data_IF_255156499660
#
_entry.id   IF_255156499660
#
_cell.length_a   1.000
_cell.length_b   1.000
_cell.length_c   1.000
_cell.angle_alpha   90.00
_cell.angle_beta   90.00
_cell.angle_gamma   90.00
#
_symmetry.space_group_name_H-M   'P 1'
#
loop_
_entity.id
_entity.type
_entity.pdbx_description
1 polymer ?
#
# COMPACT_ATOMS: atom_id res chain seq x y z
N UNK A 1 -6.34 -1.31 -4.98
CA UNK A 1 -5.38 -0.67 -4.54
C UNK A 1 -4.43 0.36 -5.11
N UNK A 2 -3.66 1.89 -4.90
CA UNK A 2 -3.37 2.13 -6.03
C UNK A 2 -1.71 1.81 -6.41
N UNK A 3 -1.33 2.22 -7.50
CA UNK A 3 0.21 2.09 -7.87
C UNK A 3 0.52 3.14 -8.29
N UNK A 4 1.50 2.95 -7.60
CA UNK A 4 2.78 4.26 -8.00
C UNK A 4 4.11 4.22 -8.58
N UNK A 5 4.32 4.85 -9.35
CA UNK A 5 5.89 5.08 -10.40
C UNK A 5 6.20 5.90 -10.72
N UNK A 6 7.60 6.38 -10.47
CA UNK A 6 8.39 7.12 -11.04
C UNK A 6 9.73 7.28 -11.39
N UNK A 7 10.88 7.59 -12.49
CA UNK A 7 11.65 7.70 -12.47
C UNK A 7 12.52 9.28 -12.71
N UNK A 8 13.58 9.13 -11.98
CA UNK A 8 14.52 10.72 -11.91
C UNK A 8 16.02 10.11 -12.65
N UNK A 9 15.90 10.40 -13.53
CA UNK A 9 17.12 10.67 -13.82
C UNK A 9 18.08 11.48 -14.48
N UNK A 10 19.16 11.75 -15.06
CA UNK A 10 20.79 12.72 -15.10
C UNK A 10 20.11 12.80 -16.31
N UNK A 11 20.90 14.03 -17.13
CA UNK A 11 20.83 14.65 -18.16
C UNK A 11 21.92 12.92 -19.58
N UNK A 12 22.63 12.92 -18.51
CA UNK A 12 23.68 11.88 -19.04
C UNK A 12 22.62 10.69 -19.49
N UNK A 13 21.67 10.01 -19.11
CA UNK A 13 21.29 8.74 -19.09
C UNK A 13 20.16 8.77 -19.79
N UNK A 14 19.39 9.82 -20.51
CA UNK A 14 18.12 9.60 -21.19
C UNK A 14 17.92 11.28 -21.83
N UNK A 15 17.03 10.76 -22.76
CA UNK A 15 16.34 12.00 -23.45
C UNK A 15 15.16 12.37 -22.27
N UNK A 16 14.45 13.12 -21.97
CA UNK A 16 13.11 13.18 -20.80
C UNK A 16 12.09 12.85 -21.31
N UNK A 17 12.21 13.11 -23.15
CA UNK A 17 11.00 12.22 -23.87
C UNK A 17 10.60 11.11 -23.70
N UNK A 18 11.99 10.01 -23.51
CA UNK A 18 11.81 9.00 -23.07
C UNK A 18 11.59 8.18 -21.90
N UNK A 19 11.61 9.22 -20.92
CA UNK A 19 11.07 8.62 -19.48
C UNK A 19 9.61 8.70 -19.03
N UNK A 20 8.95 9.53 -19.91
CA UNK A 20 7.14 9.63 -19.84
C UNK A 20 7.11 8.51 -20.39
N UNK A 21 7.12 7.53 -21.62
CA UNK A 21 7.19 6.79 -22.36
C UNK A 21 7.26 5.22 -21.38
N UNK A 22 8.51 5.18 -20.88
CA UNK A 22 8.90 4.19 -19.66
C UNK A 22 7.71 4.10 -18.23
N UNK A 23 7.55 5.21 -17.62
CA UNK A 23 6.72 5.63 -16.71
C UNK A 23 5.29 5.35 -17.34
N UNK A 24 4.79 5.38 -18.48
CA UNK A 24 3.75 4.81 -19.17
C UNK A 24 3.70 3.68 -19.08
N UNK A 25 4.44 2.87 -19.61
CA UNK A 25 4.76 1.50 -19.64
C UNK A 25 4.01 1.34 -18.48
N UNK A 26 4.96 1.17 -16.79
CA UNK A 26 5.37 0.90 -15.55
C UNK A 26 3.63 1.16 -15.00
N UNK A 27 2.95 2.11 -15.49
CA UNK A 27 1.60 2.70 -15.12
C UNK A 27 0.54 1.19 -15.85
N UNK A 28 0.89 0.95 -17.10
CA UNK A 28 0.10 0.20 -17.29
C UNK A 28 0.45 -1.48 -16.73
N UNK A 29 1.61 -1.95 -16.36
CA UNK A 29 1.31 -3.12 -15.69
C UNK A 29 0.84 -3.26 -14.47
N UNK A 30 0.91 -1.98 -13.94
CA UNK A 30 0.10 -1.79 -12.40
C UNK A 30 -1.44 -1.52 -12.22
N UNK A 31 -2.30 -1.60 -13.99
CA UNK A 31 -3.78 -1.50 -14.04
C UNK A 31 -4.52 -2.18 -12.96
N UNK A 32 -4.22 -3.21 -12.76
CA UNK A 32 -4.55 -4.38 -11.72
C UNK A 32 -4.86 -3.94 -10.45
N UNK A 33 -4.26 -3.00 -10.20
CA UNK A 33 -4.30 -2.18 -8.90
C UNK A 33 -4.82 -1.03 -8.94
N UNK A 34 -4.60 -0.20 -9.66
CA UNK A 34 -5.65 1.09 -9.83
C UNK A 34 -6.77 1.32 -11.14
N UNK A 35 -7.72 0.35 -10.90
CA UNK A 35 -8.77 0.97 -12.74
C UNK A 35 -9.30 2.21 -13.07
N UNK A 36 -9.54 2.95 -11.96
CA UNK A 36 -10.07 3.96 -12.00
C UNK A 36 -10.14 5.09 -12.87
N UNK A 37 -8.47 5.54 -12.25
CA UNK A 37 -7.97 6.70 -13.11
C UNK A 37 -6.37 6.27 -13.39
N UNK A 38 -5.61 7.08 -14.00
CA UNK A 38 -4.12 7.16 -14.20
C UNK A 38 -3.40 8.48 -14.84
N UNK A 39 -2.46 8.60 -14.90
CA UNK A 39 -1.86 9.80 -15.16
C UNK A 39 -0.38 10.11 -14.54
N UNK A 40 0.20 10.72 -15.20
CA UNK A 40 1.35 11.15 -14.71
C UNK A 40 1.79 12.90 -14.81
N UNK A 41 2.96 13.10 -14.17
CA UNK A 41 3.38 14.54 -13.74
C UNK A 41 5.24 14.32 -14.14
N UNK A 42 5.19 15.33 -14.94
CA UNK A 42 7.03 15.60 -15.26
C UNK A 42 7.48 16.52 -15.73
N UNK A 43 9.11 17.14 -14.86
CA UNK A 43 9.51 18.01 -14.87
C UNK A 43 10.81 18.17 -15.24
N UNK A 44 11.56 18.73 -16.17
CA UNK A 44 12.64 19.08 -17.07
C UNK A 44 13.49 19.80 -15.90
N UNK A 45 14.34 19.41 -15.53
CA UNK A 45 15.75 20.03 -15.17
C UNK A 45 16.65 20.31 -16.10
N UNK A 46 17.84 21.37 -15.50
CA UNK A 46 18.76 22.06 -15.88
C UNK A 46 19.95 20.36 -17.05
N UNK A 47 19.93 19.81 -15.88
CA UNK A 47 20.48 18.55 -16.11
C UNK A 47 20.00 17.16 -15.22
N UNK A 48 18.61 17.43 -15.34
CA UNK A 48 18.06 16.04 -15.00
C UNK A 48 16.88 16.14 -15.11
N UNK A 49 15.60 15.16 -15.39
CA UNK A 49 14.35 15.17 -15.27
C UNK A 49 13.65 14.00 -14.27
N UNK A 50 12.49 14.63 -13.73
CA UNK A 50 11.84 13.70 -12.87
C UNK A 50 10.25 13.10 -13.39
N UNK A 51 10.11 11.69 -13.74
CA UNK A 51 8.36 11.71 -14.05
C UNK A 51 7.97 10.86 -12.45
N UNK A 52 6.56 11.21 -12.10
CA UNK A 52 6.08 11.08 -11.54
C UNK A 52 4.35 10.56 -11.90
N UNK A 53 4.11 8.77 -11.79
CA UNK A 53 2.80 8.27 -12.14
C UNK A 53 1.91 7.85 -11.09
N UNK A 54 0.73 8.03 -11.51
CA UNK A 54 -0.30 6.82 -10.33
C UNK A 54 -1.15 6.12 -10.93
N UNK A 55 -1.80 4.95 -10.61
CA UNK A 55 -2.97 4.29 -11.09
C UNK A 55 -3.60 4.54 -9.50
N UNK A 56 -4.81 4.88 -9.89
CA UNK A 56 -5.59 5.04 -8.70
C UNK A 56 -6.89 4.05 -8.38
N UNK A 57 -7.04 3.57 -7.27
CA UNK A 57 -8.40 2.78 -6.94
C UNK A 57 -9.18 3.68 -6.07
N UNK A 58 -10.21 4.62 -6.46
CA UNK A 58 -10.77 5.44 -5.95
C UNK A 58 -11.59 4.76 -4.55
N UNK A 59 -11.35 5.28 -3.09
CA UNK A 59 -11.67 4.79 -2.01
C UNK A 59 -12.10 5.82 -0.89
N UNK A 60 -11.32 6.64 -1.09
CA UNK A 60 -11.97 7.95 -0.28
C UNK A 60 -11.72 8.91 -1.71
N UNK A 61 -12.44 9.81 -1.38
CA UNK A 61 -12.89 10.94 -2.48
C UNK A 61 -13.32 10.68 -3.76
N UNK A 62 -14.59 10.09 -4.57
CA UNK A 62 -14.90 9.49 -5.52
C UNK A 62 -14.40 10.34 -6.82
N UNK A 63 -14.32 11.54 -6.52
CA UNK A 63 -14.30 12.57 -7.47
C UNK A 63 -12.43 12.67 -8.40
N UNK A 64 -12.46 13.44 -9.55
CA UNK A 64 -11.22 13.95 -9.83
C UNK A 64 -10.41 14.57 -8.40
N UNK A 65 -11.16 15.63 -7.54
CA UNK A 65 -9.85 15.91 -6.71
C UNK A 65 -8.71 15.12 -5.84
N UNK A 66 -9.38 14.05 -5.94
CA UNK A 66 -8.32 12.84 -5.36
C UNK A 66 -7.27 12.53 -6.93
N UNK A 67 -7.15 12.86 -7.87
CA UNK A 67 -6.42 12.46 -8.91
C UNK A 67 -5.04 12.54 -8.57
N UNK A 68 -4.06 11.69 -9.17
CA UNK A 68 -2.69 11.42 -9.08
C UNK A 68 -1.96 11.14 -10.30
N UNK A 69 -0.81 12.11 -10.50
CA UNK A 69 -0.35 12.70 -9.16
C UNK A 69 -0.67 13.81 -8.75
N UNK A 70 -0.92 14.53 -7.67
CA UNK A 70 -1.44 15.51 -7.13
C UNK A 70 -0.26 16.48 -7.04
N UNK A 71 -0.93 18.10 -7.31
CA UNK A 71 0.11 19.05 -7.14
C UNK A 71 0.06 19.94 -6.50
N UNK A 72 0.38 20.44 -5.34
CA UNK A 72 0.37 21.72 -5.05
C UNK A 72 0.38 22.81 -5.20
N UNK A 73 -0.84 24.05 -5.53
CA UNK A 73 -0.76 24.62 -6.20
C UNK A 73 0.06 26.19 -6.07
N UNK A 74 0.47 25.68 -4.44
CA UNK A 74 1.11 26.85 -3.50
C UNK A 74 2.28 26.60 -3.47
N UNK A 75 2.94 25.63 -3.69
CA UNK A 75 4.44 25.38 -3.61
C UNK A 75 5.07 24.64 -4.79
N UNK A 76 3.73 24.16 -5.97
CA UNK A 76 4.43 23.68 -6.92
C UNK A 76 4.80 21.95 -6.91
N UNK A 77 4.73 21.69 -5.35
CA UNK A 77 5.37 19.85 -4.96
C UNK A 77 4.50 19.16 -5.95
N UNK A 78 4.59 17.93 -6.03
CA UNK A 78 3.77 16.64 -6.66
C UNK A 78 4.23 15.73 -6.10
N UNK A 79 2.78 14.73 -5.75
CA UNK A 79 2.92 13.64 -4.56
C UNK A 79 2.09 12.46 -5.47
N UNK A 80 2.79 11.06 -5.65
CA UNK A 80 2.00 9.87 -6.30
C UNK A 80 1.99 9.23 -4.81
N UNK A 81 0.63 8.74 -4.29
CA UNK A 81 0.56 7.85 -2.93
C UNK A 81 -0.46 6.63 -3.34
N UNK A 82 0.15 5.34 -2.76
CA UNK A 82 -0.52 4.25 -2.48
C UNK A 82 -0.45 4.22 -0.79
N UNK A 83 -1.94 4.39 -0.54
CA UNK A 83 -2.25 3.99 1.18
C UNK A 83 -3.19 4.74 1.31
N UNK A 84 -3.63 4.71 2.80
CA UNK A 84 -4.78 5.42 3.36
C UNK A 84 -4.27 5.68 5.04
N UNK A 85 -4.47 7.25 4.90
CA UNK A 85 -4.13 7.92 6.50
C UNK A 85 -5.46 8.03 6.91
N UNK A 86 -5.24 7.43 8.17
CA UNK A 86 -7.13 6.92 8.94
C UNK A 86 -7.05 8.12 9.56
N UNK A 87 -5.75 8.98 10.49
CA UNK A 87 -5.89 10.01 10.79
C UNK A 87 -5.58 11.11 10.21
N UNK A 88 -6.78 11.18 8.71
CA UNK A 88 -6.49 12.74 7.51
C UNK A 88 -7.63 13.66 8.36
N UNK A 89 -8.32 13.02 9.01
CA UNK A 89 -9.36 14.19 9.28
C UNK A 89 -9.08 15.09 10.71
N UNK A 90 -8.18 14.51 11.46
CA UNK A 90 -7.68 15.11 12.42
C UNK A 90 -6.42 16.03 11.68
N UNK A 91 -5.66 15.61 10.73
CA UNK A 91 -4.60 15.92 10.09
C UNK A 91 -5.06 17.21 9.37
N UNK A 92 -6.07 17.33 8.76
CA UNK A 92 -6.66 17.85 7.51
C UNK A 92 -7.28 19.46 8.64
N UNK A 93 -7.77 18.99 9.90
CA UNK A 93 -8.36 20.28 10.68
C UNK A 93 -6.93 21.10 11.37
N UNK A 94 -5.98 20.35 11.41
CA UNK A 94 -4.45 20.85 12.51
C UNK A 94 -3.74 21.64 11.00
N UNK A 95 -4.11 21.45 9.33
CA UNK A 95 -3.38 22.15 8.66
C UNK A 95 -4.52 23.20 8.33
N UNK A 96 -5.60 23.45 8.45
CA UNK A 96 -6.93 24.23 8.43
C UNK A 96 -6.65 25.53 8.93
N UNK A 97 -6.34 24.83 11.10
CA UNK A 97 -6.26 26.09 11.52
C UNK A 97 -4.74 26.40 11.83
N UNK A 98 -3.68 26.30 11.01
CA UNK A 98 -2.58 26.73 10.35
C UNK A 98 -2.59 27.62 9.45
N UNK A 99 -3.60 27.64 8.67
CA UNK A 99 -4.39 28.68 7.66
C UNK A 99 -4.00 27.87 6.16
N UNK A 100 -3.50 26.51 6.26
CA UNK A 100 -3.54 25.91 4.95
C UNK A 100 -5.12 26.11 4.13
N UNK A 101 -5.10 26.47 3.23
CA UNK A 101 -6.74 26.10 2.29
C UNK A 101 -6.33 24.72 1.76
N UNK A 102 -7.07 23.55 2.01
CA UNK A 102 -7.24 22.29 1.49
C UNK A 102 -8.58 22.53 1.00
N UNK A 103 -8.19 21.69 -0.34
CA UNK A 103 -9.39 21.82 -1.81
C UNK A 103 -10.15 20.09 -2.07
N UNK A 104 -9.93 19.18 -1.33
CA UNK A 104 -10.51 18.03 -1.02
C UNK A 104 -10.57 17.27 0.08
N UNK A 105 -11.14 16.43 0.29
CA UNK A 105 -11.48 15.80 1.66
C UNK A 105 -10.69 14.52 1.46
N UNK A 106 -9.39 14.79 0.58
CA UNK A 106 -8.55 13.15 0.36
C UNK A 106 -7.33 13.24 1.11
N UNK A 107 -7.01 11.91 2.21
CA UNK A 107 -5.94 11.85 2.71
C UNK A 107 -4.23 12.30 1.78
N UNK A 108 -4.47 11.89 0.36
CA UNK A 108 -3.27 12.48 -0.38
C UNK A 108 -2.97 13.87 -0.47
N UNK A 109 -3.96 14.84 0.03
CA UNK A 109 -3.98 16.44 -0.07
C UNK A 109 -3.29 16.38 1.08
N UNK A 110 -3.72 16.05 2.49
CA UNK A 110 -3.28 16.21 3.66
C UNK A 110 -1.72 16.12 3.87
N UNK A 111 -1.18 14.68 2.85
CA UNK A 111 -0.23 14.37 2.82
C UNK A 111 0.97 15.24 2.67
N UNK A 112 0.38 15.86 1.12
CA UNK A 112 1.28 16.61 0.39
C UNK A 112 1.24 18.18 1.49
N UNK A 113 0.94 18.54 1.79
CA UNK A 113 -0.02 19.85 2.74
C UNK A 113 1.11 19.77 3.64
N UNK A 114 0.59 18.51 4.53
CA UNK A 114 1.78 18.14 5.66
C UNK A 114 3.43 18.19 5.72
N UNK A 115 3.66 18.04 4.18
CA UNK A 115 4.85 17.89 3.94
C UNK A 115 5.58 18.93 3.27
N UNK A 116 5.30 20.08 3.41
CA UNK A 116 5.20 21.32 3.08
C UNK A 116 5.21 22.11 3.88
N UNK A 117 4.56 21.85 5.29
CA UNK A 117 4.35 22.41 6.56
C UNK A 117 5.53 21.51 7.45
N UNK A 118 5.75 20.67 7.75
CA UNK A 118 6.52 19.73 8.58
C UNK A 118 7.68 18.96 8.14
N UNK A 119 7.87 19.28 6.11
CA UNK A 119 9.10 18.36 5.70
C UNK A 119 8.81 17.18 6.33
N UNK A 120 9.96 16.20 6.17
CA UNK A 120 9.90 14.97 6.57
C UNK A 120 9.18 14.40 7.59
N UNK A 121 9.44 15.07 8.83
CA UNK A 121 8.46 14.97 10.08
C UNK A 121 7.34 14.77 9.56
N UNK A 122 6.68 14.95 8.63
CA UNK A 122 4.87 14.60 8.21
C UNK A 122 4.86 12.90 8.48
N UNK A 123 5.83 12.50 8.39
CA UNK A 123 5.92 10.67 8.55
C UNK A 123 5.16 10.22 10.08
N UNK A 124 5.71 10.86 10.87
CA UNK A 124 5.46 10.94 12.23
C UNK A 124 4.26 11.11 12.83
N UNK A 125 3.51 11.80 12.06
CA UNK A 125 2.06 12.45 12.29
C UNK A 125 1.00 11.04 11.47
N UNK A 126 1.94 10.10 10.81
CA UNK A 126 0.51 9.89 9.82
C UNK A 126 0.38 8.58 10.18
N UNK A 127 -0.81 7.64 10.75
CA UNK A 127 -1.67 6.79 11.43
C UNK A 127 -2.05 6.17 10.13
N UNK A 128 -1.52 5.19 9.72
CA UNK A 128 -1.84 4.44 8.07
C UNK A 128 -1.00 3.43 7.73
N UNK A 129 -1.43 3.04 6.54
CA UNK A 129 -0.53 2.26 5.11
C UNK A 129 -0.35 2.93 4.77
N UNK A 130 0.38 3.38 4.06
CA UNK A 130 1.18 4.01 2.73
C UNK A 130 2.37 3.46 2.36
N UNK A 131 2.32 4.37 0.97
CA UNK A 131 3.93 4.40 0.12
C UNK A 131 3.93 5.27 -0.55
N UNK A 132 4.91 6.45 -0.61
CA UNK A 132 4.18 7.88 -1.36
C UNK A 132 5.67 8.33 -1.42
N UNK A 133 5.86 8.97 -3.08
CA UNK A 133 6.86 9.85 -3.59
C UNK A 133 6.26 11.61 -3.29
N UNK A 134 7.12 12.33 -2.94
CA UNK A 134 7.00 13.36 -2.76
C UNK A 134 7.98 14.28 -4.29
N UNK A 135 8.06 15.19 -5.03
CA UNK A 135 8.65 15.70 -5.61
C UNK A 135 8.88 16.82 -4.90
N UNK A 136 9.98 17.73 -4.39
CA UNK A 136 9.74 18.87 -3.74
C UNK A 136 10.65 20.13 -4.70
N UNK A 137 10.28 20.95 -5.29
CA UNK A 137 10.70 21.56 -6.33
C UNK A 137 11.42 22.57 -5.98
N UNK A 138 11.26 23.18 -4.38
CA UNK A 138 12.15 23.92 -3.89
C UNK A 138 13.71 23.14 -3.55
N UNK A 139 14.04 22.25 -2.77
CA UNK A 139 14.88 21.46 -2.60
C UNK A 139 15.63 20.86 -3.66
N UNK A 140 14.56 20.10 -4.79
CA UNK A 140 15.00 19.32 -6.30
C UNK A 140 15.34 18.32 -5.49
N UNK A 141 14.68 17.69 -4.33
CA UNK A 141 14.74 16.41 -4.20
C UNK A 141 13.45 15.89 -4.29
N UNK A 142 13.01 14.12 -4.83
CA UNK A 142 12.34 13.44 -4.47
C UNK A 142 12.38 12.80 -3.19
N UNK A 143 11.43 12.75 -1.73
CA UNK A 143 11.23 12.39 -1.03
C UNK A 143 10.15 11.18 -1.57
N UNK A 144 10.99 10.15 -0.24
CA UNK A 144 9.80 8.41 -0.44
C UNK A 144 9.69 8.34 0.71
N UNK A 145 8.67 7.71 1.05
CA UNK A 145 7.88 7.25 2.31
C UNK A 145 7.55 5.80 2.19
N UNK A 146 7.53 4.71 3.46
CA UNK A 146 6.71 3.84 3.67
C UNK A 146 6.40 3.63 5.17
N UNK A 147 5.14 2.87 5.20
CA UNK A 147 5.23 3.34 6.90
C UNK A 147 5.46 1.95 7.36
N UNK A 148 5.11 2.05 8.44
CA UNK A 148 5.87 1.69 9.98
C UNK A 148 5.94 -0.22 9.52
N UNK A 149 5.20 -0.45 9.10
CA UNK A 149 5.51 -2.32 9.07
C UNK A 149 5.33 -3.00 7.14
N UNK A 150 4.82 -2.16 6.45
CA UNK A 150 5.67 -1.83 5.02
C UNK A 150 4.75 -2.92 4.32
N UNK A 151 3.08 -2.36 4.87
CA UNK A 151 1.88 -2.70 4.39
C UNK A 151 1.34 -2.29 2.85
N UNK A 152 1.72 -1.02 2.80
CA UNK A 152 1.65 -1.19 1.24
C UNK A 152 3.62 -1.35 0.69
N UNK A 153 3.26 -1.41 -0.65
CA UNK A 153 4.49 -2.00 -1.34
C UNK A 153 5.17 -0.96 -1.84
N UNK A 154 6.22 -0.68 -1.71
CA UNK A 154 7.29 -0.09 -2.57
C UNK A 154 8.95 -0.82 -3.00
N UNK A 155 9.21 -0.76 -4.08
CA UNK A 155 10.45 -0.76 -4.58
C UNK A 155 11.12 0.11 -4.99
N UNK A 156 12.22 -0.22 -5.61
CA UNK A 156 13.20 1.02 -6.31
C UNK A 156 14.73 -0.05 -6.83
N UNK A 157 14.90 0.63 -7.87
CA UNK A 157 16.01 0.19 -8.66
C UNK A 157 16.86 1.81 -8.41
N UNK A 158 18.22 1.35 -8.66
CA UNK A 158 19.49 2.59 -8.70
C UNK A 158 20.85 1.95 -9.44
N UNK A 159 20.62 2.75 -10.57
CA UNK A 159 22.07 2.91 -11.18
C UNK A 159 22.88 4.28 -11.37
N UNK A 160 23.82 4.36 -11.68
CA UNK A 160 24.39 5.82 -11.90
C UNK A 160 23.56 6.53 -12.91
N UNK A 161 23.37 7.45 -12.45
CA UNK A 161 22.40 8.91 -13.05
C UNK A 161 20.85 8.34 -13.41
N UNK A 162 20.31 7.19 -12.62
CA UNK A 162 18.93 6.63 -12.60
C UNK A 162 18.62 5.88 -11.27
N UNK A 163 17.62 6.58 -11.09
CA UNK A 163 16.71 5.78 -10.18
C UNK A 163 15.68 5.81 -10.22
N UNK A 164 14.87 5.05 -10.10
CA UNK A 164 13.20 4.40 -10.61
C UNK A 164 12.61 3.72 -9.59
N UNK A 165 11.43 4.02 -9.17
CA UNK A 165 10.69 3.08 -8.23
C UNK A 165 9.28 2.29 -9.01
N UNK A 166 8.77 1.83 -7.53
CA UNK A 166 7.18 1.94 -8.66
C UNK A 166 6.88 0.59 -6.89
N UNK A 167 5.21 0.60 -6.92
CA UNK A 167 4.52 -0.47 -5.97
C UNK A 167 4.86 -2.09 -6.42
N UNK A 168 5.36 -2.36 -7.38
CA UNK A 168 5.73 -3.76 -8.01
C UNK A 168 6.43 -3.65 -8.71
N UNK A 169 7.64 -4.89 -8.91
CA UNK A 169 8.57 -5.09 -9.01
C UNK A 169 8.51 -5.44 -11.19
N UNK A 170 7.34 -5.88 -11.08
CA UNK A 170 6.90 -6.04 -12.85
C UNK A 170 6.81 -4.64 -13.60
N UNK A 171 6.61 -3.49 -12.86
CA UNK A 171 6.48 -2.08 -13.22
C UNK A 171 8.05 -1.97 -13.70
N UNK A 172 8.97 -2.12 -13.34
CA UNK A 172 10.22 -1.72 -12.74
C UNK A 172 11.23 -2.57 -14.12
N UNK A 173 10.41 -4.01 -14.46
CA UNK A 173 10.95 -4.55 -15.42
C UNK A 173 10.47 -4.08 -16.66
N UNK A 174 8.78 -4.10 -16.95
CA UNK A 174 8.77 -3.41 -17.89
C UNK A 174 8.97 -2.04 -18.14
N UNK A 175 9.05 -1.43 -17.51
CA UNK A 175 9.70 0.25 -17.94
C UNK A 175 10.84 -0.10 -18.43
N UNK A 176 11.55 -1.12 -18.31
CA UNK A 176 12.93 -0.93 -19.13
C UNK A 176 13.96 -0.22 -18.26
N UNK A 177 13.66 -0.40 -16.80
CA UNK A 177 14.86 0.58 -16.18
C UNK A 177 15.74 -0.52 -14.93
N UNK A 178 15.61 -1.83 -15.69
CA UNK A 178 16.36 -2.50 -14.91
C UNK A 178 16.52 -4.06 -15.59
N UNK A 179 17.58 -4.80 -16.17
CA UNK A 179 17.91 -5.73 -16.38
C UNK A 179 16.95 -7.14 -15.38
N UNK A 180 16.00 -8.51 -16.45
CA UNK A 180 15.46 -8.93 -16.08
C UNK A 180 16.74 -10.30 -15.60
N UNK A 181 17.06 -10.38 -14.68
CA UNK A 181 18.33 -10.78 -14.04
C UNK A 181 18.14 -11.59 -12.73
N UNK A 182 17.27 -12.64 -12.48
CA UNK A 182 16.88 -13.35 -11.43
C UNK A 182 18.18 -13.03 -10.13
N UNK A 183 17.94 -12.78 -9.02
CA UNK A 183 18.72 -13.09 -7.79
C UNK A 183 18.90 -14.23 -7.39
N UNK A 184 20.30 -14.49 -7.04
CA UNK A 184 20.39 -15.71 -6.84
C UNK A 184 20.30 -15.74 -4.81
N UNK A 185 20.44 -14.53 -3.89
CA UNK A 185 19.94 -14.73 -3.09
C UNK A 185 18.13 -14.94 -2.56
N UNK A 186 17.78 -13.93 -4.00
CA UNK A 186 16.40 -14.32 -3.19
C UNK A 186 15.94 -15.67 -3.46
N UNK A 187 16.38 -16.26 -4.52
CA UNK A 187 15.64 -17.57 -4.86
C UNK A 187 16.07 -18.61 -3.73
N UNK A 188 17.67 -18.49 -2.78
CA UNK A 188 17.67 -19.34 -2.12
C UNK A 188 16.04 -18.81 -1.07
N UNK A 189 16.43 -17.61 -0.44
CA UNK A 189 14.89 -17.13 0.34
C UNK A 189 13.72 -17.67 -0.29
N UNK A 190 13.33 -17.60 -1.53
CA UNK A 190 11.97 -18.50 -1.85
C UNK A 190 12.07 -19.90 -1.18
N UNK A 191 13.36 -20.48 -1.71
CA UNK A 191 13.43 -22.07 -1.91
C UNK A 191 13.50 -21.85 0.00
N UNK A 192 13.79 -21.16 1.03
CA UNK A 192 13.78 -21.69 2.38
C UNK A 192 12.57 -21.35 2.89
N UNK A 193 12.07 -20.56 2.70
CA UNK A 193 10.46 -19.86 3.73
C UNK A 193 9.36 -19.73 2.78
N UNK A 194 9.46 -19.97 1.48
CA UNK A 194 8.25 -20.44 0.37
C UNK A 194 7.74 -18.97 -0.36
N UNK A 195 8.57 -17.82 0.19
CA UNK A 195 8.56 -16.49 0.09
C UNK A 195 9.78 -15.88 -0.45
N UNK A 196 10.50 -14.51 -0.93
CA UNK A 196 10.90 -13.91 -1.28
C UNK A 196 11.19 -13.14 0.07
N UNK A 197 12.16 -12.68 0.63
CA UNK A 197 12.25 -12.24 1.88
C UNK A 197 12.97 -10.57 1.81
N UNK A 198 12.28 -9.51 2.37
CA UNK A 198 13.03 -8.27 2.31
C UNK A 198 13.99 -8.20 3.05
N UNK A 199 15.02 -8.03 2.17
CA UNK A 199 14.81 -6.17 1.59
C UNK A 199 15.56 -6.90 -0.04
N UNK A 200 15.49 -8.08 -0.46
CA UNK A 200 15.90 -8.18 -1.60
C UNK A 200 14.52 -8.37 -2.19
N UNK A 201 14.65 -8.60 -3.91
CA UNK A 201 13.15 -8.85 -4.87
C UNK A 201 13.79 -10.46 -5.46
N UNK A 202 13.09 -11.08 -6.54
CA UNK A 202 13.68 -11.85 -7.44
C UNK A 202 14.44 -11.51 -8.45
N UNK A 203 14.03 -10.36 -8.38
CA UNK A 203 14.79 -9.54 -9.73
C UNK A 203 16.26 -8.83 -9.22
N UNK A 204 17.44 -9.25 -9.50
CA UNK A 204 18.46 -8.77 -9.12
C UNK A 204 18.71 -7.59 -9.11
N UNK A 205 19.10 -6.39 -8.19
CA UNK A 205 19.33 -5.28 -8.01
C UNK A 205 18.11 -3.99 -7.93
N UNK A 206 16.93 -4.97 -7.95
CA UNK A 206 15.31 -4.25 -7.37
C UNK A 206 15.28 -4.53 -5.81
N UNK A 207 15.21 -3.49 -5.60
CA UNK A 207 15.30 -3.38 -3.54
C UNK A 207 13.89 -3.29 -3.01
N UNK A 208 13.43 -3.91 -2.32
CA UNK A 208 12.06 -3.11 -1.24
C UNK A 208 12.45 -2.09 -0.57
N UNK A 209 11.98 -0.90 -0.63
CA UNK A 209 12.07 0.37 0.51
C UNK A 209 12.06 -0.01 1.59
N UNK A 210 12.74 -0.08 2.78
CA UNK A 210 12.55 -0.80 4.24
C UNK A 210 11.57 -0.33 4.53
N UNK A 211 10.54 -0.79 5.79
CA UNK A 211 9.52 -0.25 6.40
C UNK A 211 10.04 0.59 7.47
N UNK A 212 9.07 1.26 7.60
CA UNK A 212 9.28 2.51 8.67
C UNK A 212 10.77 3.35 8.28
N UNK A 213 10.95 3.69 6.97
CA UNK A 213 11.86 4.62 6.54
C UNK A 213 10.95 5.44 5.36
N UNK A 214 11.97 6.60 5.62
CA UNK A 214 11.57 7.98 4.55
C UNK A 214 12.98 8.07 3.81
N UNK A 215 13.76 8.63 2.76
CA UNK A 215 14.70 9.15 2.11
C UNK A 215 14.27 9.95 0.97
N UNK A 216 15.69 10.28 1.16
CA UNK A 216 15.67 11.15 0.04
C UNK A 216 16.10 11.21 -1.28
N UNK A 217 15.85 11.43 -2.96
CA UNK A 217 16.91 11.29 -3.57
C UNK A 217 17.33 12.35 -4.11
N UNK A 218 18.45 12.37 -4.31
CA UNK A 218 19.48 14.02 -4.65
C UNK A 218 20.67 13.43 -5.64
N UNK A 219 20.65 14.30 -6.96
CA UNK A 219 21.29 13.82 -8.05
C UNK A 219 21.46 11.90 -8.23
N UNK A 220 20.49 11.20 -8.15
CA UNK A 220 20.19 9.68 -7.90
C UNK A 220 20.93 9.00 -6.93
N UNK A 221 21.36 9.68 -5.46
CA UNK A 221 21.76 9.36 -4.33
C UNK A 221 20.31 9.08 -3.61
N UNK A 222 20.15 7.97 -2.82
CA UNK A 222 19.49 7.64 -2.25
C UNK A 222 19.65 7.60 -0.87
N UNK A 223 19.54 8.49 -0.20
CA UNK A 223 19.56 8.56 1.62
C UNK A 223 18.46 8.21 2.34
N UNK A 224 18.67 7.11 3.34
CA UNK A 224 17.79 6.63 4.31
C UNK A 224 17.60 7.01 5.46
N UNK A 225 16.71 7.39 6.04
CA UNK A 225 16.39 7.14 7.36
C UNK A 225 15.13 6.95 8.21
N UNK A 226 15.88 6.00 9.56
CA UNK A 226 14.25 5.32 9.89
C UNK A 226 13.80 6.50 10.51
N UNK A 227 12.47 6.07 10.77
CA UNK A 227 12.10 6.99 11.23
C UNK A 227 10.61 6.18 12.49
N UNK A 228 11.04 4.72 11.95
CA UNK A 228 10.18 4.20 13.14
C UNK A 228 10.90 2.70 13.21
N UNK A 229 10.70 1.91 14.30
CA UNK A 229 11.23 0.72 14.38
C UNK A 229 10.55 -0.14 15.13
N UNK A 230 10.01 -1.54 14.56
CA UNK A 230 8.89 -2.47 15.57
C UNK A 230 10.00 -2.83 16.85
N UNK A 231 11.35 -3.32 16.63
CA UNK A 231 12.03 -3.63 18.00
C UNK A 231 12.34 -2.26 18.72
N UNK A 232 12.20 -1.09 18.74
CA UNK A 232 12.39 0.21 19.70
C UNK A 232 11.07 0.49 20.14
N UNK A 233 9.94 -0.30 19.19
CA UNK A 233 8.15 -0.07 20.14
C UNK A 233 8.49 -1.01 20.85
N UNK A 234 8.38 -1.96 20.83
CA UNK A 234 8.51 -3.09 21.63
C UNK A 234 9.40 -2.90 23.06
N UNK A 235 9.54 -2.14 23.46
CA UNK A 235 10.52 -2.31 25.42
C UNK A 235 9.32 -3.15 25.78
N UNK A 236 9.93 -4.30 26.26
CA UNK A 236 8.97 -4.68 27.50
C UNK A 236 8.88 -3.65 28.13
N UNK A 237 7.19 -3.66 28.66
CA UNK A 237 6.76 -3.08 29.30
C UNK A 237 6.82 -3.74 30.49
N UNK A 238 7.64 -3.24 31.44
CA UNK A 238 7.66 -3.84 32.83
C UNK A 238 6.57 -2.69 33.60
N UNK A 239 5.88 -3.45 33.17
CA UNK A 239 4.43 -2.71 33.58
C UNK A 239 3.82 -3.31 34.84
N UNK A 240 3.22 -2.23 35.94
CA UNK A 240 2.23 -2.77 37.24
C UNK A 240 1.23 -3.07 36.91
N UNK A 241 0.40 -3.13 35.47
CA UNK A 241 -1.11 -3.42 35.04
C UNK A 241 -1.26 -4.76 35.41
N UNK A 242 -2.53 -4.82 36.12
CA UNK A 242 -3.23 -5.85 36.42
C UNK A 242 -4.22 -6.69 35.27
N UNK A 243 -4.01 -7.72 35.46
CA UNK A 243 -4.80 -8.73 34.03
C UNK A 243 -6.07 -7.81 33.58
N UNK A 244 -6.91 -7.48 34.60
CA UNK A 244 -8.30 -6.57 33.79
C UNK A 244 -7.63 -5.04 33.16
N UNK A 245 -6.70 -4.29 33.30
CA UNK A 245 -6.68 -2.92 32.83
C UNK A 245 -5.72 -3.24 31.60
N UNK A 246 -4.91 -4.34 31.36
CA UNK A 246 -4.71 -5.50 30.25
C UNK A 246 -5.67 -5.38 29.13
N UNK A 247 -6.67 -6.37 29.72
CA UNK A 247 -8.05 -6.73 28.77
C UNK A 247 -8.35 -5.20 28.52
N UNK A 248 -8.87 -4.27 28.91
CA UNK A 248 -9.62 -3.32 28.86
C UNK A 248 -8.83 -2.37 27.28
N UNK A 249 -7.27 -2.30 28.25
CA UNK A 249 -6.05 -1.85 26.73
C UNK A 249 -6.57 -2.24 25.97
N UNK A 250 -6.29 -3.45 25.61
CA UNK A 250 -6.13 -4.58 24.37
C UNK A 250 -7.81 -4.43 23.60
N UNK A 251 -8.65 -4.27 24.58
CA UNK A 251 -9.84 -3.99 23.39
C UNK A 251 -10.03 -2.67 22.92
N UNK A 252 -9.78 -1.52 23.92
CA UNK A 252 -9.57 -0.32 23.67
C UNK A 252 -8.62 0.05 22.20
N UNK A 253 -7.56 -0.71 22.26
CA UNK A 253 -6.95 -0.73 21.05
C UNK A 253 -7.54 -1.24 19.54
N UNK A 254 -8.10 -2.29 19.84
CA UNK A 254 -8.83 -2.75 19.01
C UNK A 254 -9.33 -2.41 18.66
N UNK A 255 -10.59 -2.00 19.28
CA UNK A 255 -11.52 -1.32 18.77
C UNK A 255 -11.19 0.21 18.34
N UNK A 256 -10.42 1.01 18.25
CA UNK A 256 -9.57 2.19 17.85
C UNK A 256 -9.11 1.75 16.70
N UNK A 257 -8.38 0.72 16.42
CA UNK A 257 -7.66 0.45 15.18
C UNK A 257 -8.80 0.11 13.98
N UNK A 258 -9.75 -0.91 14.15
CA UNK A 258 -10.74 -1.07 13.29
C UNK A 258 -11.39 0.00 12.84
N UNK A 259 -11.95 0.67 14.26
CA UNK A 259 -13.16 2.05 13.59
C UNK A 259 -12.53 3.06 12.01
N UNK A 260 -11.18 3.05 12.64
CA UNK A 260 -10.45 3.93 11.66
C UNK A 260 -10.16 3.24 9.98
N UNK A 261 -9.93 2.42 10.19
CA UNK A 261 -10.47 1.73 8.97
C UNK A 261 -11.59 1.65 8.27
N UNK A 262 -12.78 1.93 9.05
CA UNK A 262 -14.35 2.33 8.81
C UNK A 262 -14.41 2.95 8.18
N UNK A 263 -13.78 4.24 7.53
CA UNK A 263 -14.12 5.52 6.89
C UNK A 263 -13.42 5.12 5.55
N UNK A 264 -14.24 5.37 4.75
CA UNK A 264 -14.48 4.78 3.29
C UNK A 264 -15.69 4.97 2.50
N UNK A 265 -15.01 5.85 1.15
CA UNK A 265 -16.81 6.32 0.33
C UNK A 265 -17.18 4.86 -0.02
N UNK A 266 -16.59 3.67 -0.37
CA UNK A 266 -17.05 2.91 -0.76
C UNK A 266 -17.56 1.64 0.23
N UNK A 267 -17.93 0.59 -0.02
CA UNK A 267 -18.47 -0.53 0.58
C UNK A 267 -18.01 -1.44 1.33
N UNK A 268 -17.83 -1.72 2.21
CA UNK A 268 -16.66 -2.08 3.35
C UNK A 268 -17.12 -3.55 3.41
N UNK A 269 -15.93 -4.84 3.16
CA UNK A 269 -16.43 -5.69 2.94
C UNK A 269 -15.01 -6.33 4.46
N UNK A 270 -15.53 -8.21 4.92
CA UNK A 270 -14.16 -8.66 5.49
C UNK A 270 -13.70 -9.81 5.25
N UNK A 271 -12.39 -10.20 5.08
CA UNK A 271 -12.33 -11.66 5.42
C UNK A 271 -12.51 -12.52 6.16
N UNK A 272 -13.14 -13.34 6.12
CA UNK A 272 -13.91 -13.94 7.61
C UNK A 272 -13.83 -15.28 7.38
N UNK A 273 -12.20 -16.54 7.84
CA UNK A 273 -11.47 -17.55 8.11
C UNK A 273 -12.63 -18.13 8.90
N UNK A 274 -13.02 -17.73 9.82
CA UNK A 274 -13.93 -18.30 10.89
C UNK A 274 -12.37 -18.51 12.34
N UNK A 275 -11.54 -18.59 11.83
CA UNK A 275 -10.29 -17.97 13.37
C UNK A 275 -10.46 -17.04 14.27
N UNK A 276 -10.23 -16.98 15.26
CA UNK A 276 -9.93 -15.95 16.22
C UNK A 276 -9.84 -14.43 15.28
N UNK A 277 -9.22 -14.21 14.94
CA UNK A 277 -8.26 -12.99 13.87
C UNK A 277 -9.38 -12.35 13.55
N UNK A 278 -10.20 -12.95 12.51
CA UNK A 278 -10.86 -12.58 11.86
C UNK A 278 -12.48 -12.48 11.92
N UNK A 279 -12.58 -12.99 13.06
CA UNK A 279 -14.26 -13.48 13.98
C UNK A 279 -13.53 -11.76 14.77
N UNK A 280 -12.51 -11.53 15.33
CA UNK A 280 -12.69 -10.29 16.32
C UNK A 280 -13.07 -8.90 15.74
N UNK A 281 -12.14 -9.27 14.36
CA UNK A 281 -12.18 -7.99 13.29
C UNK A 281 -13.43 -7.87 12.86
N UNK A 282 -14.32 -8.92 12.45
CA UNK A 282 -15.38 -9.01 11.73
C UNK A 282 -16.72 -8.40 12.96
N UNK A 283 -16.42 -8.55 13.92
CA UNK A 283 -17.47 -8.63 15.10
C UNK A 283 -17.01 -6.74 15.49
N UNK A 284 -16.15 -6.26 15.74
CA UNK A 284 -15.83 -5.48 15.90
C UNK A 284 -16.34 -4.34 15.06
N UNK A 285 -15.45 -4.63 13.37
CA UNK A 285 -16.10 -3.98 12.32
C UNK A 285 -17.91 -3.85 12.33
N UNK A 286 -18.43 -5.05 12.38
CA UNK A 286 -20.12 -5.23 12.33
C UNK A 286 -20.40 -4.24 13.68
N UNK A 287 -20.13 -3.98 14.48
CA UNK A 287 -20.70 -3.53 16.04
C UNK A 287 -20.40 -1.56 15.65
N UNK A 288 -19.01 -1.55 14.94
CA UNK A 288 -19.13 0.26 14.71
C UNK A 288 -19.35 0.87 13.19
N UNK A 289 -20.03 -0.53 12.12
CA UNK A 289 -20.26 0.11 10.79
C UNK A 289 -21.39 0.82 11.11
N UNK A 290 -22.09 1.40 10.27
CA UNK A 290 -22.81 2.40 10.13
C UNK A 290 -23.90 1.71 8.96
N UNK A 291 -23.87 0.72 8.43
CA UNK A 291 -24.60 -0.29 7.23
C UNK A 291 -23.93 -1.30 7.58
N UNK A 292 -25.27 -3.09 7.60
CA UNK A 292 -24.21 -3.93 7.49
C UNK A 292 -23.02 -4.22 6.34
N UNK A 293 -22.28 -5.26 7.35
CA UNK A 293 -20.86 -5.29 6.59
C UNK A 293 -21.16 -6.62 5.58
N UNK A 294 -20.17 -6.50 4.15
CA UNK A 294 -20.26 -7.55 3.64
C UNK A 294 -19.18 -8.62 4.02
N UNK A 295 -19.56 -10.23 4.03
CA UNK A 295 -18.26 -10.76 4.88
C UNK A 295 -17.77 -12.24 3.33
N UNK A 296 -16.99 -12.66 3.27
CA UNK A 296 -16.51 -13.53 2.30
C UNK A 296 -15.35 -14.25 2.90
N UNK A 297 -16.39 -15.46 2.84
CA UNK A 297 -15.12 -16.57 3.39
C UNK A 297 -14.97 -17.94 2.10
N UNK A 298 -13.75 -18.29 2.27
CA UNK A 298 -13.18 -19.56 0.74
C UNK A 298 -13.69 -21.10 2.09
N UNK A 299 -14.41 -21.48 1.75
CA UNK A 299 -14.80 -22.80 2.35
C UNK A 299 -14.16 -23.99 1.56
N UNK A 300 -13.78 -25.05 2.50
CA UNK A 300 -13.71 -26.83 1.57
C UNK A 300 -14.86 -27.57 1.82
N UNK A 301 -14.92 -28.29 0.85
CA UNK A 301 -15.61 -29.76 0.79
C UNK A 301 -15.53 -30.71 1.99
N UNK A 302 -14.26 -30.49 2.10
CA UNK A 302 -13.33 -31.73 3.17
C UNK A 302 -13.60 -30.74 4.43
N UNK A 303 -14.24 -32.04 5.73
CA UNK A 303 -15.04 -31.48 6.91
C UNK A 303 -13.65 -31.27 7.45
N UNK A 304 -12.50 -31.75 7.35
CA UNK A 304 -11.16 -31.66 8.03
C UNK A 304 -10.47 -30.47 8.05
N UNK A 305 -10.80 -29.27 6.48
CA UNK A 305 -10.08 -28.65 6.59
C UNK A 305 -11.48 -27.14 6.89
N UNK A 306 -11.90 -27.47 6.73
CA UNK A 306 -13.64 -26.66 6.89
C UNK A 306 -13.47 -25.87 8.04
N UNK A 307 -13.73 -24.45 7.98
CA UNK A 307 -13.71 -23.78 9.72
C UNK A 307 -15.75 -22.93 9.55
N UNK A 308 -15.89 -23.58 8.88
CA UNK A 308 -17.80 -23.51 8.24
C UNK A 308 -18.41 -23.46 9.52
N UNK A 309 -18.58 -23.82 10.70
CA UNK A 309 -18.98 -24.34 11.95
C UNK A 309 -19.06 -22.68 12.20
N UNK A 310 -17.48 -22.64 12.44
CA UNK A 310 -17.59 -20.96 12.66
C UNK A 310 -17.73 -19.71 12.53
N UNK A 311 -17.08 -19.99 10.92
CA UNK A 311 -17.87 -18.67 9.99
C UNK A 311 -19.74 -18.87 10.36
N UNK A 312 -20.12 -19.45 10.24
CA UNK A 312 -21.92 -19.42 10.26
C UNK A 312 -22.14 -18.70 11.69
N UNK A 313 -21.41 -19.42 12.71
CA UNK A 313 -21.49 -18.66 13.81
C UNK A 313 -21.45 -17.16 13.92
N UNK A 314 -20.41 -17.09 13.40
CA UNK A 314 -19.63 -15.50 13.35
C UNK A 314 -20.50 -14.34 12.36
N UNK A 315 -21.13 -14.95 11.22
CA UNK A 315 -22.25 -14.43 10.32
C UNK A 315 -23.23 -14.42 10.90
N UNK A 316 -24.31 -14.99 11.86
CA UNK A 316 -25.38 -14.92 12.44
C UNK A 316 -25.14 -14.35 13.26
N UNK A 317 -24.23 -13.78 14.21
CA UNK A 317 -23.85 -13.48 15.22
C UNK A 317 -23.61 -11.53 14.94
N UNK A 318 -23.07 -11.15 13.93
CA UNK A 318 -22.93 -10.36 13.01
C UNK A 318 -24.09 -9.62 12.23
N UNK A 319 -24.73 -10.68 11.66
CA UNK A 319 -26.02 -10.40 10.30
C UNK A 319 -25.53 -9.91 9.59
N UNK A 320 -24.39 -9.81 8.61
CA UNK A 320 -23.44 -9.89 7.42
C UNK A 320 -24.05 -10.44 5.97
N UNK A 321 -24.12 -9.64 5.24
CA UNK A 321 -24.24 -10.29 4.09
C UNK A 321 -22.87 -11.41 3.77
N UNK A 322 -23.23 -12.62 3.81
CA UNK A 322 -22.18 -13.41 3.63
C UNK A 322 -22.00 -14.30 2.40
N UNK A 323 -20.81 -14.11 1.87
CA UNK A 323 -20.38 -14.51 0.13
C UNK A 323 -20.07 -16.19 0.63
N UNK A 324 -20.07 -16.93 0.86
CA UNK A 324 -19.57 -17.85 0.71
C UNK A 324 -19.21 -18.90 -0.88
N UNK A 325 -17.30 -19.05 -0.92
CA UNK A 325 -17.12 -19.30 -1.88
C UNK A 325 -16.16 -20.87 -1.72
N UNK A 326 -17.34 -21.98 -2.20
CA UNK A 326 -16.46 -23.59 -2.11
C UNK A 326 -15.13 -23.39 -3.42
N UNK A 327 -14.29 -23.97 -2.89
CA UNK A 327 -13.42 -24.01 -3.84
C UNK A 327 -12.90 -25.33 -3.58
N UNK A 328 -12.85 -26.02 -4.79
CA UNK A 328 -12.60 -27.47 -5.06
C UNK A 328 -11.26 -27.85 -5.69
N UNK A 329 -10.58 -28.61 -5.26
CA UNK A 329 -9.18 -28.75 -6.46
C UNK A 329 -9.67 -28.93 -7.80
N UNK A 330 -10.50 -28.66 -8.15
CA UNK A 330 -10.63 -28.78 -9.79
C UNK A 330 -10.74 -27.39 -10.35
N UNK A 331 -11.47 -26.74 -9.16
CA UNK A 331 -11.42 -24.93 -9.45
C UNK A 331 -10.30 -24.31 -9.26
N UNK A 332 -9.72 -24.76 -8.32
CA UNK A 332 -8.04 -24.60 -7.58
C UNK A 332 -7.34 -24.44 -8.81
N UNK A 333 -7.39 -25.84 -9.64
CA UNK A 333 -6.68 -26.19 -10.75
C UNK A 333 -6.95 -24.93 -12.01
N UNK A 334 -8.05 -24.99 -12.60
CA UNK A 334 -8.85 -24.00 -13.52
C UNK A 334 -8.31 -22.96 -13.14
N UNK A 335 -8.05 -22.16 -11.82
CA UNK A 335 -7.37 -20.84 -11.70
C UNK A 335 -5.94 -20.45 -11.55
N UNK A 336 -5.41 -21.23 -11.78
CA UNK A 336 -3.71 -21.42 -11.48
C UNK A 336 -3.39 -20.16 -12.34
N UNK A 337 -3.41 -20.78 -13.86
CA UNK A 337 -2.89 -19.49 -14.84
C UNK A 337 -3.18 -18.42 -14.83
N UNK A 338 -4.40 -18.09 -14.20
CA UNK A 338 -4.87 -16.52 -14.41
C UNK A 338 -4.54 -16.14 -12.97
N UNK A 339 -4.11 -16.92 -11.82
CA UNK A 339 -3.21 -16.41 -10.51
C UNK A 339 -2.26 -16.14 -10.58
N UNK A 340 -1.17 -17.50 -11.27
CA UNK A 340 0.15 -16.77 -11.46
C UNK A 340 0.58 -15.81 -12.01
N UNK A 341 0.04 -15.07 -13.07
CA UNK A 341 0.32 -14.08 -13.07
C UNK A 341 0.09 -12.53 -12.56
N UNK A 342 -0.80 -13.08 -11.72
CA UNK A 342 -1.28 -11.54 -10.83
C UNK A 342 0.20 -11.61 -9.55
N UNK A 343 0.94 -12.49 -9.39
CA UNK A 343 1.53 -12.29 -8.28
C UNK A 343 2.84 -11.84 -9.10
N UNK A 344 2.95 -10.35 -8.00
CA UNK A 344 4.62 -9.69 -8.37
C UNK A 344 6.04 -10.43 -8.21
N UNK A 345 5.62 -11.02 -7.04
CA UNK A 345 6.85 -12.01 -6.36
C UNK A 345 6.79 -14.01 -6.15
N UNK A 346 7.70 -14.39 -6.36
CA UNK A 346 6.67 -16.10 -5.70
C UNK A 346 6.47 -16.02 -4.67
N UNK A 347 5.78 -16.91 -4.56
CA UNK A 347 5.33 -17.03 -2.88
C UNK A 347 4.85 -18.81 -2.97
N UNK A 348 4.22 -19.58 -2.14
CA UNK A 348 3.51 -20.48 -1.89
C UNK A 348 2.51 -20.37 -1.33
N UNK A 349 2.44 -19.19 -0.98
CA UNK A 349 0.58 -19.07 -0.04
C UNK A 349 -0.50 -18.06 -1.11
N UNK A 350 0.11 -17.02 -1.74
CA UNK A 350 -0.38 -16.07 -2.26
C UNK A 350 -2.20 -16.54 -3.21
N UNK A 351 -1.93 -17.93 -3.20
CA UNK A 351 -3.43 -18.69 -4.22
C UNK A 351 -4.55 -18.09 -3.39
N UNK A 352 -4.31 -18.26 -1.79
CA UNK A 352 -5.91 -18.01 -1.00
C UNK A 352 -6.03 -16.79 -1.39
N UNK A 353 -5.09 -16.03 -1.28
CA UNK A 353 -5.76 -14.40 -1.14
C UNK A 353 -6.09 -14.05 -2.66
N UNK A 354 -5.64 -14.23 -3.36
CA UNK A 354 -5.99 -14.41 -4.88
C UNK A 354 -7.78 -14.70 -5.07
N UNK A 355 -7.90 -15.95 -4.46
CA UNK A 355 -9.37 -16.43 -4.61
C UNK A 355 -10.34 -15.99 -4.00
N UNK A 356 -10.07 -15.26 -2.84
CA UNK A 356 -10.66 -14.55 -2.26
C UNK A 356 -10.70 -13.34 -2.38
N UNK A 357 -9.90 -12.69 -2.36
CA UNK A 357 -9.99 -10.90 -3.27
C UNK A 357 -10.89 -10.79 -4.80
N UNK A 358 -10.62 -12.12 -5.61
CA UNK A 358 -11.38 -12.14 -6.67
C UNK A 358 -12.85 -12.13 -6.32
N UNK A 359 -13.19 -12.99 -5.59
CA UNK A 359 -14.45 -13.20 -5.39
C UNK A 359 -15.06 -11.40 -4.61
N UNK A 360 -14.62 -11.28 -3.67
CA UNK A 360 -14.43 -10.31 -3.23
C UNK A 360 -15.16 -9.16 -4.12
N UNK A 361 -14.11 -8.93 -5.43
CA UNK A 361 -14.82 -8.10 -6.34
C UNK A 361 -15.87 -8.40 -7.06
N UNK A 362 -16.02 -10.02 -7.63
CA UNK A 362 -17.30 -10.40 -7.86
C UNK A 362 -18.73 -10.03 -7.17
N UNK A 363 -18.53 -9.94 -5.71
CA UNK A 363 -19.48 -9.38 -5.29
C UNK A 363 -19.92 -7.64 -5.10
N UNK A 364 -19.24 -6.79 -5.71
CA UNK A 364 -19.15 -5.62 -5.80
C UNK A 364 -18.57 -5.22 -4.30
#
# INVERSE_FOLDING_TARGET
MCGIAGIWASAAKGDPAGLGSQVDTMLAAMLHRGPDQGGRWAKHLDNSAIVLGGRRLAIQDLTEAGSQPMVDPVTGNAIVFNGEIYNFPELHRELTAMGDSLTSDCDTEVVLRGYARWGAEVVDRLRGMFAFAIWDVKTQSLFLARDRLGVKPLYYHRSPGLFAFASEVRALLQGDVTPANLSPSAIRSYLAFGAVSEPVTIIQNVRAFPPGHHGFVRSGQLELIRYWSLAEAFRPAHGKESPTELDERIQALLSESIKMRLISDAPIGVFLSGGLDSTVVATIAAANSPQSINSVSVVFKEHEFSEKLWIDRTVSHIGSTHYEVELTESELLRLIPTALPSYDQPTVDAINTYIVSMHARQAG
#
